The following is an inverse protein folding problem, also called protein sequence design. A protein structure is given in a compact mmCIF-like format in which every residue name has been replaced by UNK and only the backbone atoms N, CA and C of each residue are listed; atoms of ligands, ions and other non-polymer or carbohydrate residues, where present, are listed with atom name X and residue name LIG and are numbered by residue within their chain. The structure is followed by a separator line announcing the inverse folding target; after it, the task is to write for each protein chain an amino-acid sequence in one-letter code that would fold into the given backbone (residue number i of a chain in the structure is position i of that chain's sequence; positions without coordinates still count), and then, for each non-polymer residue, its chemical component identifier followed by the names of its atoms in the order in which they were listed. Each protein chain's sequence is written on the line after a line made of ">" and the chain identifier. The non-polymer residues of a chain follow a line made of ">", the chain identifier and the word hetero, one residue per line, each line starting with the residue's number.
data_IF_629223140181
#
_entry.id   IF_629223140181
#
_cell.length_a   1.000
_cell.length_b   1.000
_cell.length_c   1.000
_cell.angle_alpha   90.00
_cell.angle_beta   90.00
_cell.angle_gamma   90.00
#
_symmetry.space_group_name_H-M   'P 1'
#
loop_
_entity.id
_entity.type
_entity.pdbx_description
1 polymer ?
#
# COMPACT_ATOMS: atom_id res chain seq x y z
N UNK A 1 15.13 -21.45 -6.52
CA UNK A 1 13.65 -21.02 -6.81
C UNK A 1 13.66 -19.31 -6.54
N UNK A 2 12.82 -18.37 -7.69
CA UNK A 2 12.77 -16.62 -6.82
C UNK A 2 12.48 -16.75 -5.55
N UNK A 3 12.69 -15.72 -5.13
CA UNK A 3 12.53 -15.79 -3.25
C UNK A 3 10.89 -14.91 -3.53
N UNK A 4 10.13 -14.99 -2.99
CA UNK A 4 8.62 -14.66 -2.99
C UNK A 4 8.58 -13.72 -1.46
N UNK A 5 8.41 -12.50 -1.57
CA UNK A 5 8.24 -11.84 -0.49
C UNK A 5 6.69 -12.14 0.15
N UNK A 6 5.97 -12.79 -0.02
CA UNK A 6 4.71 -12.93 0.46
C UNK A 6 4.67 -14.70 1.32
N UNK A 7 5.33 -15.17 0.69
CA UNK A 7 6.01 -16.85 1.07
C UNK A 7 7.07 -16.21 2.29
N UNK A 8 7.97 -15.37 1.90
CA UNK A 8 9.29 -15.49 3.50
C UNK A 8 8.70 -14.39 4.30
N UNK A 9 7.76 -13.20 4.14
CA UNK A 9 6.69 -12.43 5.13
C UNK A 9 5.42 -12.36 5.23
N UNK A 10 5.40 -13.76 5.48
CA UNK A 10 3.78 -14.22 5.86
C UNK A 10 3.47 -13.34 7.01
N UNK A 11 3.72 -12.83 8.31
CA UNK A 11 3.22 -11.98 8.68
C UNK A 11 2.89 -10.48 8.59
N UNK A 12 3.79 -9.77 7.54
CA UNK A 12 3.13 -8.68 6.73
C UNK A 12 2.02 -9.23 5.16
N UNK A 13 2.29 -10.21 4.50
CA UNK A 13 1.54 -10.45 3.27
C UNK A 13 0.40 -11.12 3.02
N UNK A 14 0.38 -12.26 4.80
CA UNK A 14 -0.40 -13.22 4.64
C UNK A 14 -1.50 -13.75 6.11
N UNK A 15 -1.55 -12.31 6.33
CA UNK A 15 -2.32 -12.59 7.93
C UNK A 15 -3.28 -12.92 7.89
N UNK A 16 -4.13 -13.99 9.05
CA UNK A 16 -5.30 -14.53 8.87
C UNK A 16 -6.51 -13.89 8.67
N UNK A 17 -7.88 -14.37 8.33
CA UNK A 17 -9.35 -13.07 8.48
C UNK A 17 -9.28 -12.99 9.43
N UNK A 18 -8.81 -13.13 10.37
CA UNK A 18 -8.64 -12.26 11.80
C UNK A 18 -8.29 -11.26 12.21
N UNK A 19 -7.96 -10.35 12.89
CA UNK A 19 -7.35 -9.33 13.30
C UNK A 19 -6.62 -9.70 13.57
N UNK A 20 -4.78 -8.92 13.78
CA UNK A 20 -3.87 -9.22 14.45
C UNK A 20 -3.08 -8.42 14.43
N UNK A 21 -2.49 -7.93 15.57
CA UNK A 21 -1.49 -6.61 15.98
C UNK A 21 0.11 -7.08 15.28
N UNK A 22 0.71 -6.30 14.33
CA UNK A 22 1.84 -6.41 13.75
C UNK A 22 2.99 -5.31 14.06
N UNK A 23 4.05 -5.28 14.00
CA UNK A 23 5.47 -4.00 14.11
C UNK A 23 6.13 -4.53 12.68
N UNK A 24 5.44 -3.33 11.92
CA UNK A 24 6.10 -3.39 10.80
C UNK A 24 7.36 -2.51 10.64
N UNK A 25 8.66 -3.15 10.23
CA UNK A 25 10.15 -2.55 10.67
C UNK A 25 9.83 -1.28 9.11
N UNK A 26 11.15 -0.47 8.95
CA UNK A 26 11.58 0.33 7.81
C UNK A 26 11.33 0.05 6.93
N UNK A 27 10.82 -0.37 5.53
CA UNK A 27 11.33 -0.41 4.21
C UNK A 27 11.52 0.60 3.40
N UNK A 28 11.69 -0.05 1.88
CA UNK A 28 12.07 1.24 1.17
C UNK A 28 11.09 0.66 -0.17
N UNK A 29 10.47 1.70 -0.91
CA UNK A 29 9.64 1.19 -1.64
C UNK A 29 10.02 2.51 -3.19
N UNK A 30 9.24 2.03 -4.35
CA UNK A 30 9.37 2.93 -5.24
C UNK A 30 8.20 3.18 -5.11
N UNK A 31 7.98 5.03 -5.01
CA UNK A 31 6.28 5.45 -4.66
C UNK A 31 6.20 6.26 -5.85
N UNK A 32 4.61 6.38 -6.00
CA UNK A 32 3.86 7.46 -6.41
C UNK A 32 3.04 7.88 -6.20
N UNK A 33 2.91 9.43 -6.27
CA UNK A 33 1.66 10.01 -5.60
C UNK A 33 0.65 10.86 -6.40
N UNK A 34 -0.71 10.87 -5.77
CA UNK A 34 -1.55 11.38 -6.73
C UNK A 34 -3.32 11.46 -6.32
N UNK A 35 -3.82 11.74 -7.07
CA UNK A 35 -5.36 11.92 -6.36
C UNK A 35 -6.58 11.53 -7.66
N UNK A 36 -7.47 11.24 -7.24
CA UNK A 36 -8.36 10.95 -8.10
C UNK A 36 -9.01 9.43 -8.15
N UNK A 37 -10.13 9.59 -8.69
CA UNK A 37 -11.38 8.11 -8.86
C UNK A 37 -10.21 6.69 -9.25
N UNK A 38 -9.86 5.64 -8.50
CA UNK A 38 -8.98 4.71 -8.71
C UNK A 38 -9.33 3.78 -9.82
N UNK A 39 -10.94 3.47 -10.20
CA UNK A 39 -11.42 3.30 -11.43
C UNK A 39 -11.51 3.92 -12.34
N UNK A 40 -11.26 5.25 -12.68
CA UNK A 40 -11.08 5.86 -13.78
C UNK A 40 -10.03 5.16 -14.83
N UNK A 41 -10.45 4.80 -15.90
CA UNK A 41 -9.98 4.09 -17.22
C UNK A 41 -8.54 4.62 -17.78
N UNK A 42 -8.56 5.97 -17.59
CA UNK A 42 -7.58 6.88 -17.82
C UNK A 42 -6.86 7.56 -16.65
N UNK A 43 -7.39 7.31 -15.51
CA UNK A 43 -6.75 8.21 -14.52
C UNK A 43 -5.32 8.13 -14.05
N UNK A 44 -5.10 9.12 -13.17
CA UNK A 44 -3.84 8.81 -12.80
C UNK A 44 -3.36 7.85 -11.83
N UNK A 45 -4.24 7.15 -11.42
CA UNK A 45 -3.30 6.00 -10.29
C UNK A 45 -3.46 4.64 -11.34
N UNK A 46 -4.42 4.74 -12.37
CA UNK A 46 -3.71 3.63 -13.51
C UNK A 46 -2.21 4.16 -13.88
N UNK A 47 -1.67 5.50 -14.29
CA UNK A 47 -1.17 5.63 -15.04
C UNK A 47 0.27 5.37 -14.00
N UNK A 48 0.24 6.01 -12.99
CA UNK A 48 1.40 5.67 -11.68
C UNK A 48 1.41 4.18 -11.10
N UNK A 49 0.61 3.14 -11.22
CA UNK A 49 0.66 1.26 -11.69
C UNK A 49 1.90 1.29 -12.81
N UNK A 50 1.35 1.70 -13.94
CA UNK A 50 2.27 1.88 -14.79
C UNK A 50 4.06 2.11 -14.64
N UNK A 51 4.01 3.04 -14.13
CA UNK A 51 5.26 3.67 -13.42
C UNK A 51 6.24 3.13 -12.77
N UNK A 52 5.21 2.10 -11.44
CA UNK A 52 5.74 1.87 -10.53
C UNK A 52 6.16 0.22 -11.42
N UNK A 53 5.64 -0.40 -11.98
CA UNK A 53 6.06 -1.69 -12.48
C UNK A 53 6.79 -1.67 -13.31
N UNK A 54 7.07 0.02 -14.34
CA UNK A 54 8.05 -0.11 -15.13
C UNK A 54 9.47 -0.26 -14.11
N UNK A 55 9.45 0.88 -13.39
CA UNK A 55 10.76 0.50 -12.35
C UNK A 55 11.49 -0.64 -11.80
N UNK A 56 9.93 -1.28 -11.14
CA UNK A 56 10.45 -2.57 -10.36
C UNK A 56 10.71 -4.10 -11.76
N UNK A 57 10.09 -3.79 -13.03
CA UNK A 57 10.77 -4.76 -13.72
C UNK A 57 12.28 -4.27 -14.47
N UNK A 58 12.42 -3.09 -14.41
CA UNK A 58 13.96 -2.45 -14.33
C UNK A 58 14.90 -2.86 -14.06
N UNK A 59 14.38 -2.40 -12.12
CA UNK A 59 15.35 -3.41 -11.08
C UNK A 59 15.74 -5.12 -11.26
N UNK A 60 14.08 -5.56 -11.35
CA UNK A 60 14.37 -7.13 -11.37
C UNK A 60 15.18 -7.83 -12.52
N UNK A 61 15.22 -7.08 -13.77
CA UNK A 61 16.00 -7.28 -14.99
C UNK A 61 17.63 -6.54 -15.12
N UNK A 62 18.10 -6.20 -14.29
CA UNK A 62 19.10 -5.25 -14.02
C UNK A 62 20.42 -6.37 -14.07
N UNK A 63 20.04 -7.89 -13.72
CA UNK A 63 21.16 -8.82 -14.01
C UNK A 63 21.29 -8.89 -15.62
N UNK A 64 20.53 -8.51 -16.43
CA UNK A 64 20.33 -9.03 -17.66
C UNK A 64 21.15 -7.50 -18.30
N UNK A 65 21.69 -6.38 -17.87
CA UNK A 65 21.58 -5.04 -18.10
C UNK A 65 23.28 -5.06 -17.83
N UNK A 66 24.03 -4.30 -18.12
CA UNK A 66 25.30 -3.47 -17.55
C UNK A 66 25.59 -2.87 -16.15
N UNK A 67 24.21 -2.72 -15.86
CA UNK A 67 24.11 -2.50 -14.10
C UNK A 67 23.98 -3.58 -13.25
N UNK A 68 25.07 -4.04 -12.68
CA UNK A 68 25.12 -5.29 -11.47
C UNK A 68 24.90 -4.37 -10.22
N UNK A 69 23.64 -4.81 -9.47
CA UNK A 69 23.56 -4.46 -8.14
C UNK A 69 24.19 -5.26 -7.13
N UNK A 70 24.83 -4.53 -6.19
CA UNK A 70 25.33 -6.00 -5.13
C UNK A 70 24.03 -6.39 -4.17
N UNK A 71 25.13 -7.37 -3.31
CA UNK A 71 23.57 -8.70 -3.30
C UNK A 71 22.45 -8.89 -3.79
N UNK A 72 22.38 -8.50 -5.06
CA UNK A 72 21.22 -9.72 -5.71
C UNK A 72 20.75 -10.20 -6.05
N UNK A 73 19.82 -11.29 -5.67
CA UNK A 73 19.38 -12.38 -5.83
C UNK A 73 17.59 -12.61 -6.62
N UNK A 74 17.34 -13.53 -6.94
CA UNK A 74 16.66 -13.25 -8.25
C UNK A 74 15.25 -13.36 -7.25
N UNK A 75 14.32 -12.68 -7.45
CA UNK A 75 12.64 -12.57 -6.48
C UNK A 75 11.61 -12.24 -7.43
N UNK A 76 10.36 -12.47 -6.70
CA UNK A 76 9.11 -11.89 -7.27
C UNK A 76 8.95 -10.84 -7.22
N UNK A 77 8.42 -9.64 -8.34
CA UNK A 77 8.03 -8.19 -7.60
C UNK A 77 7.24 -8.36 -6.92
N UNK A 78 7.10 -7.76 -5.34
CA UNK A 78 6.43 -7.70 -4.61
C UNK A 78 4.74 -7.14 -4.90
N UNK A 79 3.97 -7.53 -3.86
CA UNK A 79 2.87 -6.86 -4.56
C UNK A 79 2.26 -5.34 -4.34
N UNK A 80 1.51 -5.12 -5.45
CA UNK A 80 1.11 -3.61 -4.97
C UNK A 80 0.54 -3.15 -4.01
N UNK A 81 0.61 -2.17 -3.33
CA UNK A 81 0.27 -1.73 -2.43
C UNK A 81 -0.35 -0.20 -2.09
N UNK A 82 -1.28 0.55 -1.55
CA UNK A 82 -1.50 1.26 -1.74
C UNK A 82 -1.55 2.39 -0.38
N UNK A 83 -1.37 3.86 -0.04
CA UNK A 83 -1.72 4.35 1.25
C UNK A 83 -2.74 5.36 0.81
N UNK A 84 -4.30 5.47 1.47
CA UNK A 84 -5.10 6.25 1.25
C UNK A 84 -5.91 7.12 2.44
N UNK A 85 -5.94 8.66 1.59
CA UNK A 85 -7.01 9.34 2.53
C UNK A 85 -7.86 10.04 1.57
N UNK A 86 -8.96 10.71 2.39
CA UNK A 86 -9.88 11.93 2.19
C UNK A 86 -9.55 13.17 2.29
N UNK A 87 -9.67 14.07 2.00
CA UNK A 87 -9.97 15.49 2.31
C UNK A 87 -8.30 16.34 2.60
N UNK A 88 -8.26 17.59 3.34
CA UNK A 88 -7.09 18.35 3.81
C UNK A 88 -6.93 17.02 5.04
N UNK A 89 -5.74 16.77 5.31
CA UNK A 89 -5.81 16.03 6.38
C UNK A 89 -4.74 17.63 7.35
N UNK A 90 -5.79 17.24 8.49
CA UNK A 90 -5.38 19.14 9.88
C UNK A 90 -4.09 18.50 11.01
N UNK A 91 -3.16 18.50 11.18
CA UNK A 91 -2.68 17.88 12.70
C UNK A 91 -3.40 17.68 13.44
N UNK A 92 -4.04 16.72 13.99
CA UNK A 92 -5.05 16.87 15.40
C UNK A 92 -6.54 16.36 14.66
N UNK A 93 -6.58 16.17 13.34
CA UNK A 93 -8.25 15.48 13.26
C UNK A 93 -7.69 14.02 13.73
N UNK A 94 -8.09 13.50 14.85
CA UNK A 94 -8.76 12.77 15.17
C UNK A 94 -9.81 12.30 14.56
N UNK A 95 -9.64 10.82 13.16
CA UNK A 95 -11.12 10.41 12.77
C UNK A 95 -12.06 9.64 13.17
N UNK A 96 -12.77 10.45 14.27
CA UNK A 96 -13.83 10.22 14.92
C UNK A 96 -15.20 11.27 14.43
N UNK A 97 -15.33 11.13 13.82
CA UNK A 97 -16.72 11.75 13.61
C UNK A 97 -18.11 10.78 13.34
N UNK A 98 -18.85 11.10 14.43
CA UNK A 98 -19.87 10.23 14.26
C UNK A 98 -20.68 10.96 13.61
N UNK A 99 -22.08 10.60 13.08
CA UNK A 99 -23.05 11.36 12.60
C UNK A 99 -23.95 11.44 13.44
N UNK A 100 -24.89 12.39 13.45
CA UNK A 100 -25.58 12.87 13.99
C UNK A 100 -26.85 12.07 14.27
N UNK A 101 -26.32 10.84 14.59
CA UNK A 101 -27.17 9.72 14.98
C UNK A 101 -26.41 9.08 15.62
N UNK A 102 -25.34 9.18 15.98
CA UNK A 102 -24.29 8.20 16.75
C UNK A 102 -23.74 6.78 15.97
N UNK A 103 -24.08 7.20 14.60
CA UNK A 103 -23.07 6.06 14.22
C UNK A 103 -21.64 6.43 13.56
N UNK A 104 -20.80 5.74 13.75
CA UNK A 104 -19.50 5.90 13.53
C UNK A 104 -19.47 6.08 11.91
N UNK A 105 -18.68 7.33 11.42
CA UNK A 105 -18.66 7.16 9.73
C UNK A 105 -17.44 6.19 9.85
N UNK A 106 -17.51 5.73 8.48
CA UNK A 106 -16.58 4.64 8.12
C UNK A 106 -15.16 4.88 8.70
N UNK A 107 -15.05 3.69 9.64
CA UNK A 107 -14.08 3.60 10.30
C UNK A 107 -12.42 4.10 10.18
N UNK A 108 -12.61 4.21 8.40
CA UNK A 108 -10.82 4.15 7.82
C UNK A 108 -11.03 5.87 7.76
N UNK A 109 -11.82 6.94 7.88
CA UNK A 109 -12.41 8.17 6.96
C UNK A 109 -12.08 8.35 5.82
N UNK A 110 -12.43 7.08 5.18
CA UNK A 110 -12.21 6.59 4.24
C UNK A 110 -14.03 6.75 3.42
N UNK A 111 -14.54 7.20 2.57
CA UNK A 111 -16.10 7.63 2.09
C UNK A 111 -15.76 6.63 0.35
N UNK A 112 -16.00 5.79 0.46
CA UNK A 112 -16.23 5.13 -0.78
C UNK A 112 -17.39 5.42 -1.94
N UNK A 113 -18.33 6.29 -1.54
CA UNK A 113 -19.23 7.10 -2.37
C UNK A 113 -18.32 8.52 -3.01
N UNK A 114 -17.38 8.57 -2.64
CA UNK A 114 -16.45 10.21 -3.20
C UNK A 114 -15.56 9.95 -3.30
N UNK A 115 -14.77 8.53 -4.49
CA UNK A 115 -13.47 7.91 -4.80
C UNK A 115 -13.21 9.33 -5.78
N UNK A 116 -13.62 10.35 -6.40
CA UNK A 116 -13.08 11.32 -6.65
C UNK A 116 -11.93 12.26 -5.92
N UNK A 117 -12.17 12.36 -4.82
CA UNK A 117 -11.40 12.69 -3.49
C UNK A 117 -10.51 12.04 -2.58
N UNK A 118 -10.24 11.01 -3.18
CA UNK A 118 -9.32 10.38 -3.01
C UNK A 118 -7.85 10.52 -3.31
N UNK A 119 -6.98 10.50 -2.52
CA UNK A 119 -5.71 11.00 -2.35
C UNK A 119 -4.77 9.47 -1.73
N UNK A 120 -3.85 9.24 -2.49
CA UNK A 120 -2.92 8.12 -2.48
C UNK A 120 -1.91 8.22 -2.41
N UNK A 121 -0.92 7.18 -2.07
CA UNK A 121 1.04 6.72 -2.26
C UNK A 121 0.49 5.41 -2.91
N UNK A 122 0.91 5.28 -4.26
CA UNK A 122 0.57 3.66 -4.90
C UNK A 122 2.33 3.66 -4.53
N UNK A 123 2.44 2.15 -4.01
CA UNK A 123 3.84 1.91 -3.96
C UNK A 123 4.08 0.46 -4.35
N UNK A 124 5.14 -0.51 -4.52
CA UNK A 124 5.75 -1.49 -4.59
C UNK A 124 7.12 -1.48 -3.64
N UNK A 125 7.26 -2.63 -2.87
CA UNK A 125 7.98 -2.96 -1.83
C UNK A 125 9.75 -3.13 -2.80
N UNK A 126 10.68 -2.19 -2.37
CA UNK A 126 12.12 -2.93 -3.17
C UNK A 126 12.34 -3.54 -2.34
N UNK A 127 13.68 -4.92 -2.81
CA UNK A 127 14.50 -5.33 -2.45
C UNK A 127 14.88 -4.88 -1.06
N UNK A 128 15.85 -5.59 -0.12
CA UNK A 128 16.80 -4.36 0.57
C UNK A 128 18.01 -4.35 0.18
N UNK A 129 18.59 -4.86 -0.72
CA UNK A 129 19.96 -4.44 -1.69
C UNK A 129 19.91 -3.86 -2.78
N UNK A 130 18.59 -2.93 -2.55
CA UNK A 130 18.24 -2.01 -3.67
C UNK A 130 18.43 -0.64 -3.00
N UNK A 131 19.43 -0.04 -3.35
CA UNK A 131 20.44 1.88 -3.14
C UNK A 131 19.19 2.59 -4.04
N UNK A 132 19.19 4.25 -3.26
CA UNK A 132 18.66 5.09 -4.28
C UNK A 132 19.42 5.07 -5.71
N UNK A 133 20.98 5.23 -5.67
CA UNK A 133 21.65 5.17 -6.81
C UNK A 133 21.26 3.95 -7.85
N UNK A 134 20.52 2.40 -7.15
CA UNK A 134 19.94 2.01 -8.43
C UNK A 134 18.66 1.99 -8.50
N UNK A 135 18.00 2.69 -7.81
CA UNK A 135 16.95 3.24 -8.09
C UNK A 135 17.03 4.36 -8.85
N UNK A 136 17.82 5.40 -8.92
CA UNK A 136 18.02 6.58 -9.86
C UNK A 136 18.43 6.16 -11.28
N UNK A 137 19.29 4.82 -11.28
CA UNK A 137 19.81 4.37 -12.33
C UNK A 137 18.19 3.92 -13.03
N UNK A 138 17.26 3.12 -12.15
CA UNK A 138 16.45 2.12 -12.83
C UNK A 138 15.55 3.42 -13.52
N UNK A 139 15.49 4.28 -12.86
CA UNK A 139 14.31 5.34 -13.49
C UNK A 139 14.79 5.96 -14.58
N UNK A 140 16.14 6.28 -14.62
CA UNK A 140 16.70 6.97 -16.38
C UNK A 140 16.72 5.40 -17.36
N UNK A 141 16.71 4.37 -16.88
CA UNK A 141 16.79 3.17 -18.15
C UNK A 141 15.44 3.30 -18.73
N UNK A 142 14.18 2.96 -17.18
CA UNK A 142 13.09 3.02 -17.74
C UNK A 142 12.34 4.11 -18.92
N UNK A 143 12.66 5.45 -18.39
CA UNK A 143 12.42 6.35 -19.17
C UNK A 143 13.52 6.25 -20.72
N UNK A 144 14.15 6.33 -20.59
CA UNK A 144 14.93 6.11 -22.20
C UNK A 144 14.39 5.00 -22.91
N UNK A 145 14.12 3.74 -22.53
CA UNK A 145 13.46 2.58 -23.07
C UNK A 145 12.15 2.42 -23.08
N UNK A 146 11.23 3.16 -22.58
CA UNK A 146 9.88 2.95 -22.74
C UNK A 146 9.41 4.68 -22.96
N UNK A 147 10.15 5.32 -23.25
CA UNK A 147 9.41 6.72 -24.13
C UNK A 147 8.88 7.51 -23.11
N UNK A 148 8.78 6.73 -21.77
CA UNK A 148 7.49 7.90 -20.95
C UNK A 148 8.47 8.63 -19.45
N UNK A 149 8.13 9.93 -19.34
CA UNK A 149 8.45 10.29 -18.13
C UNK A 149 8.32 9.63 -17.54
N UNK A 150 8.86 9.25 -15.87
CA UNK A 150 9.33 8.25 -15.08
C UNK A 150 9.94 9.44 -13.43
N UNK A 151 9.38 10.86 -14.06
CA UNK A 151 10.26 11.08 -12.92
C UNK A 151 8.69 11.88 -11.42
N UNK A 152 7.56 11.28 -11.71
CA UNK A 152 6.66 11.23 -10.49
C UNK A 152 7.33 9.79 -9.72
N UNK A 153 8.37 9.33 -9.88
CA UNK A 153 8.21 8.16 -9.09
C UNK A 153 9.06 8.83 -8.10
N UNK A 154 9.16 7.92 -6.99
CA UNK A 154 10.24 8.26 -5.66
C UNK A 154 10.69 7.05 -5.27
N UNK A 155 11.85 7.22 -4.60
CA UNK A 155 12.38 6.32 -3.75
C UNK A 155 11.94 6.68 -2.41
N UNK A 156 11.09 5.69 -1.61
CA UNK A 156 10.11 6.10 -0.21
C UNK A 156 10.84 5.55 1.08
N UNK A 157 11.48 5.85 1.48
CA UNK A 157 11.36 4.64 3.06
C UNK A 157 10.52 5.16 3.97
N UNK A 158 9.95 4.40 4.44
CA UNK A 158 8.70 3.98 5.71
C UNK A 158 8.78 3.59 6.14
N UNK A 159 8.38 4.04 7.69
CA UNK A 159 8.30 2.98 9.12
C UNK A 159 6.97 2.98 9.17
N UNK A 160 6.08 1.67 9.40
CA UNK A 160 4.43 2.10 9.49
C UNK A 160 4.64 1.34 10.74
N UNK A 161 5.47 0.87 11.40
CA UNK A 161 5.64 0.51 13.08
C UNK A 161 4.40 -0.40 13.63
N UNK A 162 3.39 0.14 14.88
CA UNK A 162 2.78 -0.73 15.46
C UNK A 162 1.48 -0.76 14.63
N UNK A 163 1.15 -1.63 13.99
CA UNK A 163 -0.14 -2.09 13.28
C UNK A 163 -1.36 -2.50 13.89
N UNK A 164 -2.74 -3.01 13.63
CA UNK A 164 -3.72 -3.91 13.79
C UNK A 164 -3.55 -4.11 12.12
N UNK A 165 -3.90 -5.26 11.12
CA UNK A 165 -3.97 -6.04 10.28
C UNK A 165 -5.00 -7.07 10.23
N UNK A 166 -5.70 -7.26 9.30
CA UNK A 166 -6.07 -8.61 8.88
C UNK A 166 -6.69 -8.68 7.09
N UNK A 167 -6.67 -9.69 6.80
CA UNK A 167 -6.94 -10.47 5.23
C UNK A 167 -8.62 -10.32 5.23
N UNK A 168 -8.84 -8.60 4.17
CA UNK A 168 -9.89 -9.10 3.90
C UNK A 168 -9.66 -9.96 2.53
N UNK A 169 -11.72 -10.34 2.26
CA UNK A 169 -11.74 -10.93 1.26
C UNK A 169 -13.04 -11.19 0.92
N UNK A 170 -13.22 -10.11 -0.73
CA UNK A 170 -13.89 -9.41 -1.14
C UNK A 170 -14.28 -8.34 -1.84
N UNK A 171 -14.95 -7.56 -2.50
CA UNK A 171 -14.67 -6.42 -3.05
C UNK A 171 -14.56 -5.29 -1.87
N UNK A 172 -13.62 -4.44 -2.72
CA UNK A 172 -12.83 -2.93 -1.99
C UNK A 172 -13.97 -2.50 -1.25
N UNK A 173 -15.15 -2.34 -2.11
CA UNK A 173 -16.51 -1.24 -1.27
C UNK A 173 -17.25 -2.65 0.27
N UNK A 174 -16.76 -3.49 0.23
CA UNK A 174 -16.95 -4.35 1.51
C UNK A 174 -16.00 -4.16 2.48
N UNK A 175 -14.62 -3.60 2.22
CA UNK A 175 -13.81 -3.38 2.93
C UNK A 175 -14.07 -2.49 5.01
N UNK A 176 -15.17 -2.10 4.85
CA UNK A 176 -15.85 -1.41 5.95
C UNK A 176 -16.03 -2.79 6.83
N UNK A 177 -16.69 -3.62 6.49
CA UNK A 177 -16.95 -4.85 7.72
C UNK A 177 -15.53 -5.35 8.41
N UNK A 178 -14.41 -5.09 7.32
CA UNK A 178 -13.45 -5.91 7.93
C UNK A 178 -12.46 -5.00 9.07
N UNK A 179 -12.41 -3.34 8.73
CA UNK A 179 -11.90 -2.47 9.41
C UNK A 179 -12.72 -2.26 10.60
N UNK A 180 -14.05 -2.82 10.40
CA UNK A 180 -14.89 -2.45 11.72
C UNK A 180 -14.88 -3.64 12.62
N UNK A 181 -13.83 -5.05 12.47
CA UNK A 181 -13.75 -5.76 13.21
C UNK A 181 -12.08 -5.66 13.61
N UNK A 182 -11.49 -4.95 12.73
CA UNK A 182 -10.07 -4.86 13.14
C UNK A 182 -9.89 -4.16 14.49
N UNK A 183 -11.05 -2.67 14.31
CA UNK A 183 -11.02 -1.56 15.25
C UNK A 183 -11.40 -2.05 16.81
N UNK A 184 -12.69 -2.80 16.78
CA UNK A 184 -13.34 -3.64 18.24
C UNK A 184 -11.74 -4.49 18.20
N UNK A 185 -11.03 -5.04 17.62
CA UNK A 185 -10.26 -6.05 18.43
C UNK A 185 -9.65 -5.42 18.56
N UNK A 186 -8.91 -4.19 18.57
CA UNK A 186 -7.75 -3.79 19.40
C UNK A 186 -7.92 -2.46 20.12
N UNK A 187 -9.12 -2.33 20.24
CA UNK A 187 -9.68 -1.38 21.60
C UNK A 187 -9.62 -2.61 22.47
N UNK A 188 -10.36 -3.98 22.61
CA UNK A 188 -10.57 -5.23 23.37
C UNK A 188 -8.55 -5.47 23.88
N UNK A 189 -7.86 -4.97 22.99
CA UNK A 189 -6.58 -5.22 23.17
C UNK A 189 -5.79 -4.11 23.70
N UNK A 190 -6.94 -2.50 24.22
CA UNK A 190 -6.19 -1.70 25.01
C UNK A 190 -5.73 -0.77 23.80
N UNK A 191 -5.48 -0.63 22.44
CA UNK A 191 -4.91 -0.09 22.12
C UNK A 191 -6.12 1.21 21.00
N UNK A 192 -5.45 2.14 20.80
CA UNK A 192 -6.01 3.30 19.22
C UNK A 192 -5.84 3.20 18.02
N UNK A 193 -6.46 3.78 17.68
CA UNK A 193 -5.84 4.07 16.09
C UNK A 193 -4.92 5.30 16.72
N UNK A 194 -4.20 5.64 15.36
CA UNK A 194 -3.39 6.59 15.11
C UNK A 194 -2.94 6.79 13.96
N UNK A 195 -4.05 6.94 12.83
CA UNK A 195 -3.72 7.46 11.61
C UNK A 195 -3.48 9.03 11.92
N UNK A 196 -2.22 9.34 11.18
CA UNK A 196 -1.85 10.80 10.94
C UNK A 196 -1.64 11.36 9.62
N UNK A 197 -0.86 12.49 9.55
CA UNK A 197 -0.74 12.81 8.44
C UNK A 197 0.64 11.81 7.65
N UNK A 198 1.44 11.43 8.63
CA UNK A 198 2.27 10.79 8.11
C UNK A 198 2.54 8.83 8.75
N UNK A 199 1.30 8.71 9.19
CA UNK A 199 0.84 7.11 8.91
C UNK A 199 -1.05 6.73 8.87
N UNK A 200 -0.92 6.02 7.84
CA UNK A 200 -1.63 6.03 7.10
C UNK A 200 -2.99 4.56 7.07
N UNK A 201 -4.20 4.77 6.44
CA UNK A 201 -4.78 3.43 6.18
C UNK A 201 -4.01 2.65 4.80
N UNK A 202 -3.76 1.58 5.35
CA UNK A 202 -2.94 0.89 4.12
C UNK A 202 -3.41 -0.46 3.23
N UNK A 203 -3.45 -0.89 2.21
CA UNK A 203 -4.11 -1.70 1.53
C UNK A 203 -2.92 -2.37 0.64
N UNK A 204 -3.18 -3.85 0.49
CA UNK A 204 -2.52 -4.78 0.18
C UNK A 204 -2.44 -5.61 -0.77
N UNK A 205 -2.37 -5.28 -2.11
CA UNK A 205 -3.14 -6.06 -2.94
C UNK A 205 -2.53 -7.57 -3.60
N UNK A 206 -3.23 -8.28 -2.90
CA UNK A 206 -2.87 -9.59 -3.35
C UNK A 206 -3.76 -10.20 -4.71
N UNK A 207 -4.40 -10.21 -5.28
CA UNK A 207 -5.04 -10.49 -6.07
C UNK A 207 -5.43 -9.65 -7.21
N UNK A 208 -4.47 -10.25 -8.42
CA UNK A 208 -5.15 -9.40 -9.58
C UNK A 208 -6.30 -9.08 -10.13
N UNK A 209 -7.09 -8.06 -10.23
CA UNK A 209 -8.74 -7.64 -10.10
C UNK A 209 -8.91 -8.14 -11.71
N UNK A 210 -8.01 -8.18 -12.58
CA UNK A 210 -8.27 -8.61 -13.84
C UNK A 210 -8.96 -10.41 -14.18
N UNK A 211 -8.18 -10.81 -13.30
CA UNK A 211 -8.06 -12.90 -13.15
C UNK A 211 -9.12 -13.47 -11.75
N UNK A 212 -9.27 -12.43 -10.94
CA UNK A 212 -10.04 -12.85 -10.01
C UNK A 212 -11.14 -12.47 -9.38
N UNK A 213 -12.83 -12.58 -9.40
CA UNK A 213 -14.18 -12.20 -9.28
C UNK A 213 -13.75 -11.49 -8.24
N UNK A 214 -14.61 -10.13 -8.01
CA UNK A 214 -14.46 -9.07 -7.07
C UNK A 214 -14.91 -10.20 -5.35
N UNK A 215 -16.02 -10.96 -5.36
CA UNK A 215 -15.84 -11.59 -4.04
C UNK A 215 -14.62 -12.33 -3.60
N UNK A 216 -13.43 -13.05 -3.89
CA UNK A 216 -12.41 -13.71 -4.23
C UNK A 216 -11.32 -12.76 -3.72
N UNK A 217 -11.47 -11.41 -4.41
CA UNK A 217 -10.40 -10.90 -3.78
C UNK A 217 -9.30 -10.67 -2.29
N UNK A 218 -8.46 -10.74 -2.29
CA UNK A 218 -7.80 -10.70 -1.17
C UNK A 218 -7.04 -9.45 -1.61
N UNK A 219 -7.10 -8.39 0.09
CA UNK A 219 -6.68 -7.45 0.47
C UNK A 219 -5.92 -7.61 1.47
N UNK A 220 -4.90 -7.43 1.90
CA UNK A 220 -4.31 -7.09 3.58
C UNK A 220 -4.95 -5.85 3.95
N UNK A 221 -5.32 -5.11 4.99
CA UNK A 221 -5.84 -4.31 5.33
C UNK A 221 -5.00 -4.23 6.78
N UNK A 222 -4.52 -2.53 6.92
CA UNK A 222 -3.31 -2.14 8.06
C UNK A 222 -3.88 -1.22 8.07
N UNK A 223 -3.55 -0.81 9.90
CA UNK A 223 -4.06 0.42 10.23
C UNK A 223 -3.45 0.62 11.57
N UNK A 224 -2.57 1.97 11.83
CA UNK A 224 -1.21 2.17 12.72
C UNK A 224 -2.45 2.66 13.60
N UNK A 225 -1.75 1.67 15.25
CA UNK A 225 -2.09 1.78 16.62
C UNK A 225 -1.15 2.50 17.07
N UNK A 226 -1.73 3.20 18.53
CA UNK A 226 -0.71 3.30 19.71
C UNK A 226 -1.23 2.90 21.14
N UNK A 227 -0.73 2.22 22.66
CA UNK A 227 -1.35 2.50 23.67
C UNK A 227 -2.49 3.26 23.95
N UNK A 228 -3.53 2.78 24.10
CA UNK A 228 -4.63 3.68 24.77
C UNK A 228 -4.42 4.55 25.73
#
# INVERSE_FOLDING_TARGET
>A
MAFDYKKEYKEFYMPKGTPSIVTVPKMNYIAVRGNGNPNDADGEYKQAIGLLYGIAFTIKMSKKEDHQIDGYFDYVVPPLEGFWWQGERRPGDAMLRTDRAGRRDGVSGIDYARKEDFKWISVIRLPDFVTREDFDWAVRKATAKKKQDFSKAEFFSYEEGLCVQCMHIGAYDDEPVTVDAMHRFMEEQGYTLDITDRRMHHEIYLSDVRKVAPEKLKTVIRHPIKRA
#
